data_IF_765599804858
#
_entry.id   IF_765599804858
#
_cell.length_a   1.000
_cell.length_b   1.000
_cell.length_c   1.000
_cell.angle_alpha   90.00
_cell.angle_beta   90.00
_cell.angle_gamma   90.00
#
_symmetry.space_group_name_H-M   'P 1'
#
loop_
_entity.id
_entity.type
_entity.pdbx_description
1 polymer ?
#
# COMPACT_ATOMS: atom_id res chain seq x y z
N UNK A 1 -25.71 5.44 -11.88
CA UNK A 1 -25.21 4.44 -10.30
C UNK A 1 -23.72 4.12 -11.00
N UNK A 2 -22.87 3.91 -10.54
CA UNK A 2 -21.57 2.95 -10.91
C UNK A 2 -22.11 1.46 -9.89
N UNK A 3 -21.91 0.42 -10.91
CA UNK A 3 -21.68 -0.60 -10.10
C UNK A 3 -20.48 -1.29 -9.22
N UNK A 4 -20.81 -1.32 -8.17
CA UNK A 4 -19.60 -2.15 -7.17
C UNK A 4 -19.30 -3.58 -7.57
N UNK A 5 -18.24 -4.16 -8.61
CA UNK A 5 -18.15 -5.39 -8.60
C UNK A 5 -17.72 -5.94 -7.46
N UNK A 6 -16.42 -5.01 -6.52
CA UNK A 6 -15.71 -5.51 -5.36
C UNK A 6 -15.71 -4.23 -4.39
N UNK A 7 -16.24 -4.70 -3.26
CA UNK A 7 -16.64 -3.63 -2.18
C UNK A 7 -14.99 -3.57 -1.98
N UNK A 8 -15.02 -1.97 -1.38
CA UNK A 8 -13.78 -2.10 -0.44
C UNK A 8 -13.37 -2.28 0.87
N UNK A 9 -12.50 -3.12 1.10
CA UNK A 9 -11.95 -4.33 1.98
C UNK A 9 -10.25 -3.83 2.50
N UNK A 10 -9.82 -4.84 3.83
CA UNK A 10 -8.38 -4.60 4.25
C UNK A 10 -8.15 -5.47 3.80
N UNK A 11 -7.06 -5.78 2.89
CA UNK A 11 -5.79 -7.08 2.52
C UNK A 11 -5.01 -6.93 3.47
N UNK A 12 -4.67 -8.39 4.29
CA UNK A 12 -3.48 -8.38 5.27
C UNK A 12 -2.52 -9.60 4.53
N UNK A 13 -1.41 -9.08 4.51
CA UNK A 13 -0.17 -9.40 3.51
C UNK A 13 0.75 -9.69 4.53
N UNK A 14 1.17 -10.99 5.18
CA UNK A 14 2.26 -11.17 5.62
C UNK A 14 3.10 -11.56 4.60
N UNK A 15 4.88 -11.16 5.46
CA UNK A 15 5.97 -11.67 4.58
C UNK A 15 6.95 -12.06 5.78
N UNK A 16 7.56 -13.10 5.35
CA UNK A 16 9.15 -13.60 6.02
C UNK A 16 10.40 -12.16 5.81
N UNK A 17 10.94 -12.45 6.52
CA UNK A 17 12.72 -11.36 6.33
C UNK A 17 13.66 -11.96 7.27
N UNK A 18 14.07 -12.09 6.75
CA UNK A 18 15.71 -12.56 7.48
C UNK A 18 16.20 -11.13 8.29
N UNK A 19 16.31 -10.95 9.02
CA UNK A 19 16.59 -9.39 9.72
C UNK A 19 18.46 -9.37 10.28
N UNK A 20 19.23 -8.68 10.45
CA UNK A 20 20.13 -7.95 11.05
C UNK A 20 20.48 -6.91 11.60
N UNK A 21 20.88 -6.48 12.70
CA UNK A 21 20.49 -5.61 13.30
C UNK A 21 22.23 -5.18 13.56
N UNK A 22 22.46 -4.06 13.72
CA UNK A 22 23.91 -3.18 13.73
C UNK A 22 24.08 -3.32 15.68
N UNK A 23 25.38 -3.96 15.90
CA UNK A 23 25.32 -3.93 17.50
C UNK A 23 24.96 -2.91 18.46
N UNK A 24 25.89 -1.57 17.48
CA UNK A 24 25.72 -0.46 18.09
C UNK A 24 24.96 0.62 17.74
N UNK A 25 23.83 0.01 17.52
CA UNK A 25 22.46 0.67 16.99
C UNK A 25 21.48 -0.08 17.00
N UNK A 26 20.40 -0.29 17.66
CA UNK A 26 19.24 -1.14 17.58
C UNK A 26 18.36 -1.11 16.70
N UNK A 27 18.31 0.07 16.09
CA UNK A 27 17.14 0.93 15.79
C UNK A 27 17.59 0.74 13.97
N UNK A 28 19.15 0.32 13.41
CA UNK A 28 19.52 0.12 12.41
C UNK A 28 19.82 -1.12 12.27
N UNK A 29 20.02 -1.32 10.80
CA UNK A 29 20.36 -2.87 9.99
C UNK A 29 19.62 -2.90 8.95
N UNK A 30 19.79 -4.61 8.45
CA UNK A 30 19.50 -5.21 7.11
C UNK A 30 18.48 -6.08 7.22
N UNK A 31 17.99 -5.59 6.29
CA UNK A 31 16.48 -7.00 6.46
C UNK A 31 16.15 -7.25 5.06
N UNK A 32 16.25 -8.95 4.81
CA UNK A 32 15.95 -9.36 2.96
C UNK A 32 14.56 -10.45 3.36
N UNK A 33 13.92 -10.44 2.32
CA UNK A 33 13.11 -10.71 1.98
C UNK A 33 13.44 -12.03 2.02
N UNK A 34 12.72 -13.24 2.40
CA UNK A 34 12.65 -14.59 2.92
C UNK A 34 11.62 -15.19 2.56
N UNK A 35 11.63 -16.39 1.26
CA UNK A 35 11.11 -16.99 0.92
C UNK A 35 11.42 -18.74 0.47
N UNK A 36 10.64 -19.63 0.88
CA UNK A 36 11.25 -21.09 0.57
C UNK A 36 12.48 -21.55 1.17
N UNK A 37 12.67 -20.84 2.36
CA UNK A 37 13.69 -21.34 3.65
C UNK A 37 15.12 -20.66 2.81
N UNK A 38 15.15 -19.74 2.44
CA UNK A 38 16.51 -18.68 1.64
C UNK A 38 16.01 -17.27 1.32
N UNK A 39 16.95 -16.71 1.80
CA UNK A 39 16.93 -14.92 1.17
C UNK A 39 16.64 -14.52 0.02
N UNK A 40 15.89 -13.79 -0.64
CA UNK A 40 16.00 -13.59 -2.14
C UNK A 40 16.18 -11.78 -2.42
N UNK A 41 17.28 -11.46 -3.10
CA UNK A 41 17.76 -10.79 -3.29
C UNK A 41 17.13 -9.84 -4.72
N UNK A 42 16.48 -8.83 -4.51
CA UNK A 42 15.61 -7.85 -5.67
C UNK A 42 16.92 -7.12 -6.41
N UNK A 43 18.10 -7.19 -6.00
CA UNK A 43 18.83 -6.52 -6.98
C UNK A 43 20.63 -7.12 -6.57
N UNK A 44 22.05 -7.08 -7.08
CA UNK A 44 22.92 -7.26 -6.19
C UNK A 44 23.69 -6.57 -5.40
N UNK A 45 23.31 -5.57 -4.43
CA UNK A 45 23.47 -4.85 -3.48
C UNK A 45 23.04 -5.28 -2.45
N UNK A 46 21.84 -5.68 -3.03
CA UNK A 46 21.19 -6.42 -1.33
C UNK A 46 21.76 -8.03 -1.04
N UNK A 47 22.30 -8.74 -2.31
CA UNK A 47 23.09 -9.56 -2.01
C UNK A 47 24.28 -9.41 -1.60
N UNK A 48 24.86 -8.17 -1.88
CA UNK A 48 26.60 -8.26 -0.96
C UNK A 48 26.32 -7.74 0.22
N UNK A 49 25.10 -7.09 0.68
CA UNK A 49 24.65 -6.28 2.16
C UNK A 49 24.71 -8.07 2.79
N UNK A 50 23.95 -8.65 2.24
CA UNK A 50 23.65 -10.11 2.96
C UNK A 50 25.23 -10.82 3.19
N UNK A 51 25.69 -11.20 2.29
CA UNK A 51 27.07 -11.94 2.59
C UNK A 51 28.44 -11.12 2.91
N UNK A 52 27.86 -9.44 3.39
CA UNK A 52 28.59 -8.69 4.49
C UNK A 52 28.25 -8.91 5.48
N UNK A 53 27.18 -9.16 5.84
CA UNK A 53 26.43 -9.32 7.23
C UNK A 53 26.89 -10.40 7.75
N UNK A 54 26.82 -11.95 7.04
CA UNK A 54 27.55 -12.92 7.58
C UNK A 54 28.90 -13.16 7.64
N UNK A 55 29.92 -11.69 6.87
CA UNK A 55 31.28 -11.84 7.39
C UNK A 55 31.35 -11.14 8.86
N UNK A 56 30.52 -10.39 9.09
CA UNK A 56 31.07 -9.47 9.91
C UNK A 56 29.71 -9.78 11.22
N UNK A 57 30.09 -10.75 11.80
CA UNK A 57 28.93 -10.57 12.95
C UNK A 57 29.62 -9.87 14.05
N UNK A 58 30.48 -9.69 14.14
CA UNK A 58 31.03 -8.80 15.25
C UNK A 58 30.84 -7.25 14.95
N UNK A 59 30.05 -6.64 13.82
CA UNK A 59 29.23 -5.59 13.47
C UNK A 59 27.65 -5.80 14.20
N UNK A 60 27.63 -6.84 13.15
CA UNK A 60 25.66 -7.07 13.22
C UNK A 60 25.13 -8.12 14.16
N UNK A 61 24.09 -8.22 14.44
CA UNK A 61 23.58 -9.71 15.38
C UNK A 61 22.77 -10.03 14.09
N UNK A 62 22.39 -11.10 13.85
CA UNK A 62 21.43 -12.10 13.14
C UNK A 62 20.15 -12.26 14.30
N UNK A 63 18.78 -11.29 13.74
CA UNK A 63 17.64 -11.67 14.96
C UNK A 63 17.10 -13.14 14.47
N UNK A 64 17.42 -13.81 13.01
CA UNK A 64 16.81 -14.62 12.62
C UNK A 64 15.71 -14.14 11.64
N UNK A 65 14.84 -15.39 11.45
CA UNK A 65 13.30 -14.85 10.18
C UNK A 65 12.80 -14.34 11.01
N UNK A 66 12.05 -13.40 11.53
CA UNK A 66 11.00 -12.61 11.50
C UNK A 66 9.72 -12.78 10.55
N UNK A 67 8.16 -12.32 11.14
CA UNK A 67 7.33 -12.02 9.90
C UNK A 67 6.40 -11.27 10.30
N UNK A 68 6.40 -10.15 9.57
CA UNK A 68 6.06 -8.58 9.31
C UNK A 68 4.82 -9.14 8.68
N UNK A 69 4.21 -8.79 9.64
CA UNK A 69 2.48 -8.04 9.05
C UNK A 69 1.95 -6.69 8.42
N UNK A 70 1.23 -6.81 7.45
CA UNK A 70 1.32 -5.40 7.22
C UNK A 70 -0.09 -5.13 6.77
N UNK A 71 -1.19 -4.63 6.76
CA UNK A 71 -2.54 -4.33 5.99
C UNK A 71 -2.57 -3.41 5.10
N UNK A 72 -3.20 -3.10 4.31
CA UNK A 72 -3.49 -2.08 3.31
C UNK A 72 -5.02 -1.78 3.17
N UNK A 73 -5.57 -0.76 2.85
CA UNK A 73 -7.08 -0.34 2.35
C UNK A 73 -7.02 -0.64 1.02
N UNK A 74 -8.13 -1.52 0.27
CA UNK A 74 -7.81 -1.54 -1.30
C UNK A 74 -9.24 -1.18 -1.32
N UNK A 75 -9.62 -0.04 -1.99
CA UNK A 75 -10.76 0.61 -2.89
C UNK A 75 -11.38 -0.67 -3.26
N UNK A 76 -12.89 0.34 -3.27
CA UNK A 76 -14.14 -0.51 -4.22
C UNK A 76 -13.43 -0.56 -6.09
N UNK A 77 -13.78 -1.49 -6.63
CA UNK A 77 -13.38 -1.54 -7.79
C UNK A 77 -15.31 -1.68 -8.18
N UNK A 78 -15.58 -0.43 -8.69
CA UNK A 78 -16.51 -0.69 -9.59
C UNK A 78 -17.10 -0.19 -11.23
N UNK A 79 -18.03 -0.41 -11.94
CA UNK A 79 -18.09 0.13 -13.34
C UNK A 79 -18.72 0.49 -13.35
N UNK A 80 -18.57 1.69 -14.31
CA UNK A 80 -18.92 2.91 -14.42
C UNK A 80 -20.52 2.42 -15.88
N UNK A 81 -20.89 3.64 -15.89
CA UNK A 81 -22.46 3.47 -16.31
C UNK A 81 -21.70 3.09 -17.94
N UNK A 82 -20.20 3.90 -18.41
CA UNK A 82 -19.94 4.41 -19.64
C UNK A 82 -19.43 2.74 -19.93
N UNK A 83 -19.67 1.74 -18.68
CA UNK A 83 -18.86 0.02 -19.34
C UNK A 83 -17.55 -0.11 -18.52
N UNK A 84 -16.84 1.05 -18.27
CA UNK A 84 -15.48 0.95 -17.65
C UNK A 84 -14.88 1.04 -16.29
N UNK A 85 -14.41 -0.16 -15.98
CA UNK A 85 -14.17 -0.12 -14.52
C UNK A 85 -13.42 1.01 -13.71
N UNK A 86 -13.33 1.41 -12.58
CA UNK A 86 -12.72 2.53 -11.89
C UNK A 86 -12.89 1.96 -9.96
N UNK A 87 -11.40 2.66 -9.68
CA UNK A 87 -11.10 2.46 -8.28
C UNK A 87 -11.68 3.61 -7.81
N UNK A 88 -12.91 3.61 -6.65
CA UNK A 88 -13.49 4.57 -6.02
C UNK A 88 -12.55 4.55 -4.96
N UNK A 89 -11.72 5.71 -4.84
CA UNK A 89 -10.68 6.37 -3.72
C UNK A 89 -10.97 7.07 -3.47
N UNK A 90 -10.40 7.49 -1.68
CA UNK A 90 -10.75 8.42 -1.20
C UNK A 90 -9.70 9.49 -1.18
N UNK A 91 -9.44 9.98 -2.43
CA UNK A 91 -8.46 11.02 -2.98
C UNK A 91 -8.93 12.54 -2.82
N UNK A 92 -10.55 12.67 -3.28
CA UNK A 92 -10.47 14.19 -3.52
C UNK A 92 -12.19 13.62 -2.68
N UNK A 93 -12.13 14.14 -1.67
CA UNK A 93 -13.71 14.18 -0.73
C UNK A 93 -14.11 12.91 -1.16
N UNK A 94 -13.67 11.78 -1.16
CA UNK A 94 -14.49 10.58 -1.36
C UNK A 94 -15.03 10.23 -2.50
N UNK A 95 -14.58 11.02 -3.71
CA UNK A 95 -15.07 11.12 -5.18
C UNK A 95 -13.73 10.91 -5.87
N UNK A 96 -14.42 9.98 -7.15
CA UNK A 96 -13.71 9.29 -8.19
C UNK A 96 -13.55 10.10 -9.13
N UNK A 97 -13.24 9.97 -10.61
CA UNK A 97 -13.97 10.54 -11.95
C UNK A 97 -13.48 9.47 -12.33
N UNK A 98 -14.50 9.11 -13.73
CA UNK A 98 -14.21 8.07 -14.76
C UNK A 98 -13.28 9.13 -15.63
N UNK A 99 -11.84 8.56 -15.88
CA UNK A 99 -11.11 8.72 -16.86
C UNK A 99 -11.54 9.08 -18.35
N UNK A 100 -12.57 7.73 -18.46
CA UNK A 100 -13.42 7.04 -19.82
C UNK A 100 -14.33 8.01 -20.05
N UNK A 101 -14.87 8.82 -19.36
CA UNK A 101 -16.05 9.63 -19.77
C UNK A 101 -16.64 10.85 -19.12
N UNK A 102 -15.64 10.98 -17.70
CA UNK A 102 -15.33 12.57 -16.98
C UNK A 102 -16.54 12.55 -15.69
N UNK A 103 -17.29 11.34 -15.72
CA UNK A 103 -18.57 11.49 -14.50
C UNK A 103 -17.71 10.96 -13.27
N UNK A 104 -18.66 11.39 -12.06
CA UNK A 104 -17.55 11.51 -10.99
C UNK A 104 -18.51 10.61 -10.01
N UNK A 105 -17.91 10.03 -9.13
CA UNK A 105 -18.65 9.13 -8.35
C UNK A 105 -18.24 8.81 -7.06
N UNK A 106 -18.88 9.17 -6.04
CA UNK A 106 -18.46 8.80 -4.44
C UNK A 106 -17.70 7.52 -4.36
N UNK A 107 -17.44 7.19 -3.02
CA UNK A 107 -17.02 5.85 -2.43
C UNK A 107 -18.08 5.29 -2.99
N UNK A 108 -19.39 5.24 -2.20
CA UNK A 108 -20.53 4.62 -2.29
C UNK A 108 -21.05 4.18 -3.52
N UNK A 109 -20.31 4.90 -5.14
CA UNK A 109 -20.96 4.69 -6.02
C UNK A 109 -21.73 5.18 -6.84
N UNK A 110 -22.55 6.44 -5.87
CA UNK A 110 -23.39 6.98 -7.10
C UNK A 110 -22.63 8.18 -7.67
N UNK A 111 -23.34 8.73 -8.69
CA UNK A 111 -22.56 9.66 -9.04
C UNK A 111 -22.97 10.85 -8.43
N UNK A 112 -22.04 11.74 -8.20
CA UNK A 112 -22.37 13.29 -8.28
C UNK A 112 -21.72 14.18 -9.35
N UNK A 113 -22.39 15.47 -8.42
CA UNK A 113 -21.50 16.60 -9.53
C UNK A 113 -20.13 16.91 -9.84
N UNK A 114 -19.41 17.20 -10.91
CA UNK A 114 -17.91 17.31 -10.85
C UNK A 114 -17.47 18.45 -9.76
N UNK A 115 -16.19 18.71 -8.99
CA UNK A 115 -15.82 19.42 -8.05
C UNK A 115 -15.97 21.09 -8.45
N UNK A 116 -15.92 21.30 -9.72
CA UNK A 116 -15.91 22.81 -9.96
C UNK A 116 -17.73 23.12 -9.59
N UNK A 117 -18.88 22.59 -9.32
CA UNK A 117 -20.19 22.27 -9.28
C UNK A 117 -20.72 22.41 -7.62
N UNK A 118 -19.63 21.66 -7.17
CA UNK A 118 -19.84 21.69 -5.48
C UNK A 118 -20.05 22.74 -4.83
N UNK A 119 -20.93 22.88 -3.67
CA UNK A 119 -21.25 24.04 -2.90
C UNK A 119 -19.90 23.96 -1.85
N UNK A 120 -19.71 24.86 -1.70
CA UNK A 120 -18.24 25.00 -0.79
C UNK A 120 -19.03 25.61 0.54
N UNK A 121 -19.42 24.87 1.61
CA UNK A 121 -19.99 24.85 2.55
C UNK A 121 -19.47 25.69 3.79
N UNK A 122 -18.92 27.04 3.56
CA UNK A 122 -18.60 28.10 4.61
C UNK A 122 -19.58 28.63 5.52
N UNK A 123 -19.19 26.87 6.55
CA UNK A 123 -19.93 27.64 7.79
C UNK A 123 -18.64 28.62 8.40
N UNK A 124 -19.26 29.29 9.35
CA UNK A 124 -18.31 30.32 9.84
C UNK A 124 -17.79 29.25 11.37
N UNK A 125 -15.94 29.33 11.12
CA UNK A 125 -16.19 28.70 12.23
C UNK A 125 -16.06 29.58 13.77
N UNK A 126 -17.11 29.41 14.37
CA UNK A 126 -17.59 29.73 15.42
C UNK A 126 -17.14 28.86 16.88
#
# INVERSE_FOLDING_TARGET
MAEIIRPAHREHMSRKRLEYRYRTDSEAGFAFDYEEGKPIFKNPAAKKNYEWCKQHPEEVECLGVVTEERSCWIPALARCECGKEINLEDRYYGCSQCSHCGRWHAIGGYEVKPPEEWEEDLEPDF
#
